data_IF_508063833857
#
_entry.id   IF_508063833857
#
_cell.length_a   1.000
_cell.length_b   1.000
_cell.length_c   1.000
_cell.angle_alpha   90.00
_cell.angle_beta   90.00
_cell.angle_gamma   90.00
#
_symmetry.space_group_name_H-M   'P 1'
#
loop_
_entity.id
_entity.type
_entity.pdbx_description
1 polymer ?
#
# COMPACT_ATOMS: atom_id res chain seq x y z
N UNK A 1 -6.04 -2.35 -7.42
CA UNK A 1 -4.88 -1.28 -6.71
C UNK A 1 -5.82 -0.66 -5.67
N UNK A 2 -7.11 -0.48 -6.45
CA UNK A 2 -8.35 0.54 -5.23
C UNK A 2 -9.06 -0.40 -4.40
N UNK A 3 -8.74 -1.26 -3.84
CA UNK A 3 -9.33 -2.27 -2.81
C UNK A 3 -8.44 -2.58 -1.63
N UNK A 4 -7.00 -1.87 -1.65
CA UNK A 4 -6.13 -2.28 -0.50
C UNK A 4 -6.04 -1.34 0.81
N UNK A 5 -6.76 -0.21 0.32
CA UNK A 5 -6.65 0.71 1.43
C UNK A 5 -7.83 1.19 2.51
N UNK A 6 -8.66 0.31 1.89
CA UNK A 6 -10.21 0.51 2.56
C UNK A 6 -10.71 0.18 3.96
N UNK A 7 -9.60 -0.67 4.58
CA UNK A 7 -9.47 -1.63 5.66
C UNK A 7 -8.05 -1.58 7.03
N UNK A 8 -7.83 -0.54 7.07
CA UNK A 8 -6.68 0.06 8.15
C UNK A 8 -7.18 0.44 9.29
N UNK A 9 -7.35 -0.44 10.03
CA UNK A 9 -7.35 -0.02 12.00
C UNK A 9 -6.01 0.67 11.80
N UNK A 10 -6.17 1.62 13.14
CA UNK A 10 -5.14 2.27 13.54
C UNK A 10 -3.80 1.49 14.06
N UNK A 11 -3.93 -0.25 14.21
CA UNK A 11 -2.85 -0.70 14.84
C UNK A 11 -2.06 -1.73 13.54
N UNK A 12 -2.23 -1.56 12.32
CA UNK A 12 -1.67 -1.74 11.20
C UNK A 12 -0.64 -1.33 9.99
N UNK A 13 -0.31 -0.27 11.02
CA UNK A 13 0.70 0.74 10.16
C UNK A 13 1.74 0.55 10.67
N UNK A 14 2.77 -0.27 10.11
CA UNK A 14 3.78 -0.95 9.60
C UNK A 14 4.48 -1.44 8.56
N UNK A 15 3.40 -1.74 7.73
CA UNK A 15 4.10 -2.13 6.62
C UNK A 15 4.40 -1.16 4.95
N UNK A 16 5.51 -0.65 5.04
CA UNK A 16 5.84 0.07 3.62
C UNK A 16 7.65 -0.48 3.11
N UNK A 17 7.42 -1.67 3.07
CA UNK A 17 8.75 -2.42 2.39
C UNK A 17 8.41 -2.88 0.98
N UNK A 18 9.38 -1.70 0.01
CA UNK A 18 10.24 -2.41 -1.13
C UNK A 18 9.32 -3.56 -1.94
N UNK A 19 8.56 -3.43 -2.84
CA UNK A 19 8.15 -4.98 -3.77
C UNK A 19 9.52 -4.82 -5.00
N UNK A 20 10.80 -5.32 -4.74
CA UNK A 20 11.41 -5.62 -5.51
C UNK A 20 11.60 -7.06 -6.11
N UNK A 21 11.58 -7.61 -6.92
CA UNK A 21 11.68 -9.07 -7.90
C UNK A 21 13.22 -9.34 -7.49
N UNK A 22 12.83 -10.66 -6.91
CA UNK A 22 13.29 -12.22 -7.08
C UNK A 22 12.55 -13.74 -6.68
N UNK A 23 12.44 -14.03 -7.81
CA UNK A 23 11.47 -15.24 -7.32
C UNK A 23 13.01 -16.44 -6.96
N UNK A 24 12.57 -17.50 -6.01
CA UNK A 24 13.62 -18.35 -5.23
C UNK A 24 13.41 -19.57 -6.65
N UNK A 25 15.01 -20.10 -7.08
CA UNK A 25 14.94 -21.21 -7.31
C UNK A 25 16.54 -21.23 -7.53
N UNK A 26 17.22 -22.72 -6.88
CA UNK A 26 18.25 -22.71 -6.87
C UNK A 26 19.44 -22.18 -5.99
N UNK A 27 19.18 -22.75 -4.33
CA UNK A 27 20.14 -23.21 -3.56
C UNK A 27 19.74 -24.26 -2.94
N UNK A 28 19.67 -25.07 -3.45
CA UNK A 28 19.23 -26.75 -3.27
C UNK A 28 20.54 -27.91 -3.02
N UNK A 29 21.36 -27.62 -3.25
CA UNK A 29 22.66 -28.95 -3.08
C UNK A 29 23.70 -27.72 -2.13
N UNK A 30 24.13 -28.02 -1.00
CA UNK A 30 25.36 -28.20 -0.37
C UNK A 30 24.98 -28.55 1.16
N UNK A 31 24.46 -29.48 1.90
CA UNK A 31 24.35 -29.78 2.89
C UNK A 31 23.98 -31.55 2.88
N UNK A 32 25.24 -32.18 3.46
CA UNK A 32 25.26 -32.67 4.41
C UNK A 32 26.62 -32.73 5.20
N UNK A 33 26.80 -31.70 5.71
CA UNK A 33 28.19 -32.51 7.15
C UNK A 33 28.22 -31.56 7.77
N UNK A 34 27.93 -31.97 9.12
CA UNK A 34 28.37 -31.64 10.56
C UNK A 34 27.96 -33.13 11.51
N UNK A 35 28.36 -33.87 11.16
CA UNK A 35 28.81 -34.69 12.18
C UNK A 35 30.07 -34.23 12.73
N UNK A 36 29.75 -33.73 14.14
CA UNK A 36 31.15 -33.05 14.91
C UNK A 36 32.21 -33.73 15.71
N UNK A 37 33.21 -33.79 15.47
CA UNK A 37 34.36 -34.73 16.50
C UNK A 37 34.83 -33.75 17.04
N UNK A 38 34.12 -33.49 18.28
CA UNK A 38 34.35 -32.14 19.04
C UNK A 38 34.69 -32.56 20.26
N UNK A 39 35.66 -33.86 20.86
CA UNK A 39 36.98 -34.35 21.81
C UNK A 39 37.64 -33.90 21.23
N UNK A 40 38.28 -33.09 21.92
CA UNK A 40 40.06 -32.32 21.85
C UNK A 40 40.87 -33.60 21.94
N UNK A 41 41.91 -33.79 20.61
CA UNK A 41 42.81 -34.87 20.55
C UNK A 41 43.46 -34.63 22.02
N UNK A 42 43.63 -32.95 22.72
CA UNK A 42 44.29 -32.47 23.50
C UNK A 42 44.08 -33.62 25.29
N UNK A 43 42.75 -33.86 25.01
CA UNK A 43 42.20 -34.84 26.44
C UNK A 43 43.00 -35.95 26.33
N UNK A 44 42.65 -36.84 24.92
CA UNK A 44 43.26 -37.85 24.81
C UNK A 44 45.12 -38.29 25.45
N UNK A 45 45.63 -37.37 24.92
CA UNK A 45 46.97 -37.16 25.24
C UNK A 45 47.73 -37.02 26.52
N UNK A 46 46.42 -36.35 27.11
CA UNK A 46 46.58 -35.67 28.91
C UNK A 46 46.97 -37.13 29.41
N UNK A 47 45.12 -37.91 28.76
CA UNK A 47 44.87 -39.08 29.44
C UNK A 47 45.88 -39.99 29.73
N UNK A 48 46.41 -40.23 28.45
CA UNK A 48 47.27 -41.26 27.85
C UNK A 48 48.77 -40.28 28.45
N UNK A 49 49.74 -39.45 28.77
CA UNK A 49 50.85 -39.02 29.10
C UNK A 49 50.24 -39.20 31.21
N UNK A 50 49.16 -39.01 31.82
CA UNK A 50 49.04 -39.94 33.20
C UNK A 50 48.72 -41.23 33.34
N UNK A 51 48.56 -41.73 32.02
CA UNK A 51 48.68 -43.22 32.58
C UNK A 51 49.99 -43.85 32.58
N UNK A 52 50.93 -43.34 31.63
CA UNK A 52 52.51 -43.47 31.61
C UNK A 52 52.98 -43.14 32.38
N UNK A 53 52.82 -41.97 33.04
CA UNK A 53 53.62 -41.61 34.17
C UNK A 53 53.45 -42.56 35.68
N UNK A 54 52.27 -42.73 35.70
CA UNK A 54 51.96 -43.42 36.39
C UNK A 54 52.79 -45.02 36.42
N UNK A 55 52.29 -45.66 35.28
CA UNK A 55 53.00 -47.04 34.96
C UNK A 55 54.50 -47.09 35.68
N UNK A 56 55.53 -46.35 34.98
CA UNK A 56 56.64 -46.16 35.38
C UNK A 56 56.87 -45.75 37.09
N UNK A 57 56.26 -45.25 37.99
CA UNK A 57 56.89 -45.49 39.50
C UNK A 57 56.71 -46.44 39.98
N UNK A 58 55.68 -47.62 39.63
CA UNK A 58 55.34 -48.64 40.43
C UNK A 58 56.55 -49.98 40.68
N UNK A 59 57.34 -50.06 39.29
CA UNK A 59 58.74 -50.95 39.22
C UNK A 59 59.60 -50.30 39.98
N UNK A 60 60.15 -51.27 40.98
CA UNK A 60 61.19 -51.02 41.94
C UNK A 60 61.78 -49.86 42.63
N UNK A 61 60.79 -50.12 43.53
CA UNK A 61 61.48 -49.52 44.93
C UNK A 61 61.65 -50.05 46.32
N UNK A 62 63.24 -50.56 45.95
CA UNK A 62 64.30 -51.12 47.16
C UNK A 62 64.30 -50.29 48.53
N UNK A 63 63.48 -51.08 49.21
CA UNK A 63 63.23 -50.07 51.00
C UNK A 63 64.97 -49.73 51.43
N UNK A 64 65.77 -49.22 50.98
CA UNK A 64 67.13 -49.16 52.29
C UNK A 64 67.70 -47.97 51.96
N UNK A 65 67.18 -47.06 51.65
CA UNK A 65 68.26 -45.39 51.85
C UNK A 65 67.16 -44.32 52.36
N UNK A 66 67.71 -44.09 53.89
CA UNK A 66 66.53 -42.57 53.94
C UNK A 66 66.94 -41.30 53.55
N UNK A 67 67.71 -41.63 52.46
CA UNK A 67 67.63 -40.07 51.73
C UNK A 67 66.76 -40.08 50.59
N UNK A 68 66.25 -41.13 49.95
CA UNK A 68 65.21 -40.87 48.94
C UNK A 68 64.33 -40.36 49.23
N UNK A 69 63.36 -40.68 50.45
CA UNK A 69 62.66 -40.39 50.95
C UNK A 69 62.07 -39.20 51.63
N UNK A 70 63.64 -38.29 51.67
CA UNK A 70 63.14 -36.54 52.40
C UNK A 70 63.10 -35.97 50.93
N UNK A 71 63.68 -36.55 49.48
CA UNK A 71 63.37 -35.61 48.42
C UNK A 71 61.90 -35.85 48.18
N UNK A 72 61.50 -37.21 47.72
CA UNK A 72 60.17 -36.98 47.81
C UNK A 72 58.79 -36.30 48.67
N UNK A 73 59.57 -36.00 49.66
CA UNK A 73 58.18 -35.47 50.50
C UNK A 73 58.65 -33.73 51.01
N UNK A 74 59.27 -33.31 49.89
CA UNK A 74 59.31 -31.98 49.99
C UNK A 74 59.14 -31.41 48.32
N UNK A 75 59.37 -31.86 47.28
CA UNK A 75 58.98 -32.24 45.88
C UNK A 75 57.41 -32.31 45.42
N UNK A 76 56.87 -32.81 46.39
CA UNK A 76 55.63 -33.05 46.13
C UNK A 76 54.38 -32.04 46.28
N UNK A 77 54.66 -30.68 46.79
CA UNK A 77 53.75 -29.59 46.82
C UNK A 77 54.45 -28.89 45.73
N UNK A 78 55.29 -28.79 44.57
CA UNK A 78 55.66 -28.01 43.42
C UNK A 78 55.27 -29.11 42.18
N UNK A 79 54.81 -30.42 42.22
CA UNK A 79 54.48 -30.94 41.01
C UNK A 79 52.93 -30.99 41.02
N UNK A 80 52.23 -31.04 42.05
CA UNK A 80 51.05 -30.82 42.75
C UNK A 80 49.82 -29.40 42.07
N UNK A 81 51.03 -28.24 42.38
CA UNK A 81 50.31 -27.01 42.07
C UNK A 81 51.05 -26.75 40.87
N UNK A 82 51.46 -27.31 39.54
CA UNK A 82 51.67 -27.08 38.44
C UNK A 82 50.62 -27.82 37.72
N UNK A 83 50.04 -28.90 38.21
CA UNK A 83 48.68 -29.54 37.83
C UNK A 83 47.65 -28.73 38.04
N UNK A 84 47.25 -28.19 39.02
CA UNK A 84 45.99 -27.28 39.11
C UNK A 84 45.75 -26.36 38.49
N UNK A 85 47.15 -25.32 38.23
CA UNK A 85 47.56 -23.85 37.97
C UNK A 85 46.48 -24.03 36.44
N UNK A 86 47.29 -25.36 35.32
CA UNK A 86 47.16 -25.30 33.71
C UNK A 86 45.35 -25.09 33.73
N UNK A 87 44.38 -26.25 34.34
CA UNK A 87 43.33 -25.95 33.47
C UNK A 87 42.71 -24.89 34.31
N UNK A 88 43.03 -23.95 35.70
CA UNK A 88 42.57 -22.72 36.04
C UNK A 88 42.79 -21.97 34.42
N UNK A 89 44.31 -22.06 33.69
CA UNK A 89 44.85 -20.83 33.17
C UNK A 89 43.44 -21.11 31.71
N UNK A 90 43.66 -22.29 31.56
CA UNK A 90 42.57 -22.94 30.40
C UNK A 90 41.15 -22.02 30.25
N UNK A 91 40.49 -22.51 31.28
CA UNK A 91 39.65 -22.26 31.76
C UNK A 91 39.10 -21.10 31.50
N UNK A 92 40.04 -19.45 31.91
CA UNK A 92 40.39 -18.38 32.26
C UNK A 92 40.55 -17.82 30.43
N UNK A 93 41.36 -18.56 29.35
CA UNK A 93 41.34 -18.40 27.84
C UNK A 93 39.67 -18.78 27.21
N UNK A 94 39.59 -19.64 27.67
CA UNK A 94 38.16 -19.93 27.19
C UNK A 94 36.86 -19.49 27.45
N UNK A 95 37.09 -18.93 29.24
CA UNK A 95 36.23 -17.87 29.87
C UNK A 95 36.04 -16.55 28.68
N UNK A 96 37.41 -16.06 27.97
CA UNK A 96 37.70 -14.86 27.55
C UNK A 96 37.30 -14.74 26.02
N UNK A 97 37.37 -16.12 25.43
CA UNK A 97 37.05 -15.98 24.37
C UNK A 97 35.37 -16.34 23.88
N UNK A 98 34.98 -17.08 24.96
CA UNK A 98 33.34 -16.83 24.90
C UNK A 98 32.60 -15.73 24.98
N UNK A 99 33.26 -15.27 25.76
CA UNK A 99 32.47 -13.77 26.13
C UNK A 99 32.63 -12.51 25.03
N UNK A 100 34.04 -12.81 24.76
CA UNK A 100 34.71 -12.03 23.34
C UNK A 100 33.22 -12.62 21.93
N UNK A 101 33.26 -13.68 21.85
CA UNK A 101 32.04 -14.09 20.98
C UNK A 101 30.93 -13.89 21.16
N UNK A 102 30.47 -14.04 22.38
CA UNK A 102 28.98 -14.06 22.91
C UNK A 102 28.69 -12.04 22.44
N UNK A 103 29.14 -11.41 22.90
CA UNK A 103 29.36 -9.85 22.11
C UNK A 103 29.57 -9.49 20.69
N UNK A 104 30.21 -10.49 20.02
CA UNK A 104 30.59 -10.14 18.81
C UNK A 104 29.38 -11.19 18.01
N UNK A 105 28.68 -12.42 18.30
CA UNK A 105 27.45 -12.47 17.74
C UNK A 105 26.38 -12.00 18.33
N UNK A 106 26.46 -11.24 19.37
CA UNK A 106 25.17 -10.11 19.72
C UNK A 106 25.37 -8.92 18.49
N UNK A 107 26.48 -8.25 18.43
CA UNK A 107 26.32 -6.98 17.94
C UNK A 107 25.96 -7.27 16.38
N UNK A 108 26.59 -8.75 15.76
CA UNK A 108 26.32 -9.23 14.82
C UNK A 108 24.59 -9.35 14.32
N UNK A 109 23.82 -9.65 15.28
CA UNK A 109 22.46 -10.08 15.43
C UNK A 109 21.80 -8.71 15.63
N UNK A 110 21.99 -7.53 16.44
CA UNK A 110 21.52 -6.48 16.67
C UNK A 110 22.15 -5.25 15.56
N UNK A 111 23.15 -6.15 14.37
CA UNK A 111 23.30 -5.57 13.62
C UNK A 111 22.46 -5.11 12.16
N UNK A 112 21.64 -6.74 12.18
CA UNK A 112 20.45 -6.76 11.34
C UNK A 112 19.18 -6.20 12.05
N UNK A 113 18.95 -6.30 13.28
CA UNK A 113 18.01 -5.43 13.04
C UNK A 113 18.22 -3.87 13.45
N UNK A 114 19.32 -3.33 13.52
CA UNK A 114 19.30 -1.93 13.10
C UNK A 114 19.21 -1.76 11.78
N UNK A 115 19.76 -2.43 10.97
CA UNK A 115 19.83 -1.86 8.91
C UNK A 115 18.02 -2.55 9.08
N UNK A 116 17.05 -3.16 9.46
CA UNK A 116 15.66 -3.31 9.73
C UNK A 116 15.10 -1.63 9.92
N UNK A 117 15.59 -1.28 11.56
CA UNK A 117 15.53 -0.65 12.25
C UNK A 117 15.66 1.27 11.13
N UNK A 118 16.26 1.33 10.75
CA UNK A 118 16.83 2.77 9.69
C UNK A 118 16.22 2.35 8.44
N UNK A 119 14.99 1.35 8.28
CA UNK A 119 13.79 1.29 7.22
C UNK A 119 12.62 2.04 7.97
N UNK A 120 12.50 2.17 9.03
CA UNK A 120 11.44 2.27 9.94
C UNK A 120 11.22 3.63 10.75
N UNK A 121 10.74 4.56 10.87
CA UNK A 121 10.63 5.63 11.73
C UNK A 121 9.21 5.08 12.89
N UNK A 122 9.11 4.69 13.88
CA UNK A 122 8.04 4.52 14.81
C UNK A 122 7.56 5.86 15.41
N UNK A 123 6.28 6.28 15.39
CA UNK A 123 5.82 7.36 16.13
C UNK A 123 6.05 7.62 17.78
N UNK A 124 6.39 6.44 18.19
CA UNK A 124 6.38 6.21 19.55
C UNK A 124 7.90 6.43 19.75
N UNK A 125 9.16 6.71 18.83
CA UNK A 125 10.47 7.37 18.99
C UNK A 125 10.49 8.68 18.50
N UNK A 126 9.23 9.73 18.51
CA UNK A 126 9.20 10.81 17.97
C UNK A 126 8.72 11.83 19.26
N UNK A 127 9.06 12.67 19.43
CA UNK A 127 8.32 13.90 20.60
C UNK A 127 6.89 14.17 19.85
N UNK A 128 6.10 14.29 20.67
CA UNK A 128 4.93 14.79 20.14
C UNK A 128 4.67 15.97 19.27
N UNK A 129 5.58 16.73 19.03
CA UNK A 129 5.81 17.81 17.89
C UNK A 129 6.57 17.75 16.63
N UNK A 130 7.36 16.12 16.80
CA UNK A 130 7.63 16.16 15.61
C UNK A 130 7.06 14.72 15.01
N UNK A 131 5.86 14.05 16.16
CA UNK A 131 4.99 12.96 15.30
C UNK A 131 4.03 14.09 14.73
N UNK A 132 3.28 15.42 15.36
CA UNK A 132 2.59 16.08 14.57
C UNK A 132 3.00 16.43 13.16
N UNK A 133 4.11 16.89 12.75
CA UNK A 133 4.91 17.34 11.42
C UNK A 133 4.80 16.41 10.83
N UNK A 134 5.03 15.31 11.35
CA UNK A 134 4.97 13.74 10.34
C UNK A 134 3.63 13.50 9.97
N UNK A 135 2.65 13.71 10.70
CA UNK A 135 1.67 13.54 10.40
C UNK A 135 1.03 14.63 9.01
N UNK A 136 1.27 15.90 9.47
CA UNK A 136 1.04 16.41 8.26
C UNK A 136 1.54 16.43 7.31
N UNK A 137 3.12 16.25 6.87
CA UNK A 137 4.22 16.09 5.71
C UNK A 137 2.97 14.61 5.15
N UNK A 138 2.93 13.54 5.69
CA UNK A 138 2.28 12.45 5.31
C UNK A 138 0.60 12.54 4.70
N UNK A 139 -0.13 13.36 5.30
CA UNK A 139 -1.38 13.57 5.15
C UNK A 139 -1.18 14.41 3.86
N UNK A 140 -0.46 15.75 3.50
CA UNK A 140 -0.25 16.44 2.26
C UNK A 140 0.08 15.31 1.22
N UNK A 141 1.55 14.77 1.46
CA UNK A 141 1.96 13.47 0.38
C UNK A 141 0.73 12.82 -0.07
N UNK A 142 -0.27 12.39 0.74
CA UNK A 142 -1.87 11.24 -0.10
C UNK A 142 -2.45 12.26 -0.15
N UNK A 143 -2.74 13.79 -0.05
CA UNK A 143 -3.79 14.50 -0.71
C UNK A 143 -2.93 14.75 -2.21
N UNK A 144 -1.50 14.83 -2.25
CA UNK A 144 -1.13 15.05 -3.30
C UNK A 144 -1.50 13.41 -4.58
N UNK A 145 -1.09 12.73 -3.91
CA UNK A 145 -1.57 11.28 -4.88
C UNK A 145 -2.47 10.65 -4.88
N UNK A 146 -3.40 11.20 -3.98
CA UNK A 146 -5.32 11.05 -4.19
C UNK A 146 -5.42 11.66 -5.31
N UNK A 147 -4.90 12.83 -6.21
CA UNK A 147 -5.75 13.95 -6.45
C UNK A 147 -5.81 13.33 -8.12
N UNK A 148 -6.69 13.91 -8.50
CA UNK A 148 -7.20 13.37 -10.30
C UNK A 148 -6.74 14.38 -11.22
N UNK A 149 -6.18 15.38 -10.97
CA UNK A 149 -5.02 15.45 -11.51
C UNK A 149 -3.72 14.75 -11.71
N UNK A 150 -3.34 14.26 -10.71
CA UNK A 150 -2.23 12.99 -10.70
C UNK A 150 -2.67 11.81 -11.26
N UNK A 151 -3.80 11.12 -11.21
CA UNK A 151 -4.29 10.26 -11.58
C UNK A 151 -4.27 10.29 -13.31
N UNK A 152 -4.74 11.63 -13.58
CA UNK A 152 -4.88 11.86 -15.22
C UNK A 152 -3.23 12.31 -15.66
N UNK A 153 -2.21 12.25 -15.15
CA UNK A 153 -0.86 12.34 -15.64
C UNK A 153 -0.62 13.66 -16.48
N UNK A 154 -1.45 14.67 -15.55
CA UNK A 154 -1.41 16.33 -16.24
C UNK A 154 -0.50 16.95 -15.42
N UNK A 155 0.40 16.29 -14.19
CA UNK A 155 1.41 16.34 -13.59
C UNK A 155 2.47 15.59 -13.81
N UNK A 156 3.75 15.84 -13.72
CA UNK A 156 4.64 14.89 -14.14
C UNK A 156 4.60 13.69 -13.11
N UNK A 157 3.64 12.72 -13.66
CA UNK A 157 3.12 11.92 -12.45
C UNK A 157 4.44 10.64 -11.80
N UNK A 158 5.10 10.62 -13.02
CA UNK A 158 6.30 9.58 -12.26
C UNK A 158 7.59 10.32 -11.39
N UNK A 159 7.33 11.39 -11.74
CA UNK A 159 8.56 12.15 -10.51
C UNK A 159 8.07 12.32 -8.90
N UNK A 160 6.18 13.14 -9.29
CA UNK A 160 5.98 12.81 -8.19
C UNK A 160 5.75 11.57 -7.26
N UNK A 161 5.79 10.60 -7.94
CA UNK A 161 5.31 9.03 -7.51
C UNK A 161 6.26 8.83 -6.83
N UNK A 162 7.20 8.47 -7.18
CA UNK A 162 9.06 8.64 -6.46
C UNK A 162 9.45 9.81 -5.71
N UNK A 163 9.24 10.93 -6.19
CA UNK A 163 9.96 11.95 -5.21
C UNK A 163 9.03 12.60 -3.80
N UNK A 164 8.29 12.42 -4.22
CA UNK A 164 7.06 12.58 -2.84
C UNK A 164 7.46 11.31 -1.41
N UNK A 165 7.25 10.37 -1.84
CA UNK A 165 7.76 9.71 -0.61
C UNK A 165 8.72 9.18 -0.35
N UNK A 166 9.81 9.91 -0.98
CA UNK A 166 11.56 10.14 -0.75
C UNK A 166 11.70 11.22 0.49
N UNK A 167 10.81 12.14 -0.21
CA UNK A 167 10.80 13.55 0.78
C UNK A 167 9.93 13.59 2.05
N UNK A 168 8.92 12.57 2.19
CA UNK A 168 8.30 12.60 3.39
C UNK A 168 9.91 11.66 4.56
N UNK A 169 10.28 11.04 3.58
CA UNK A 169 10.91 9.60 4.55
C UNK A 169 12.50 10.65 4.55
N UNK A 170 12.73 11.38 4.44
CA UNK A 170 13.66 12.71 4.53
C UNK A 170 13.51 13.49 5.92
N UNK A 171 12.24 13.92 5.65
CA UNK A 171 11.95 14.48 6.64
C UNK A 171 11.27 13.51 8.16
N UNK A 172 11.24 12.10 7.71
CA UNK A 172 11.31 11.49 9.09
C UNK A 172 12.57 11.14 9.64
N UNK A 173 13.22 11.21 8.84
CA UNK A 173 14.70 10.41 9.79
C UNK A 173 15.39 11.84 10.05
N UNK A 174 14.95 13.12 9.59
CA UNK A 174 15.33 14.13 10.14
C UNK A 174 14.40 14.17 11.59
N UNK A 175 13.56 14.15 11.90
CA UNK A 175 12.70 14.66 12.94
C UNK A 175 12.93 13.10 13.88
N UNK A 176 13.15 11.50 13.14
CA UNK A 176 13.74 10.97 14.47
C UNK A 176 15.41 11.38 14.95
N UNK A 177 16.09 11.92 14.15
CA UNK A 177 17.26 12.49 14.56
C UNK A 177 17.37 13.46 15.57
N UNK A 178 16.41 14.46 15.33
CA UNK A 178 15.53 15.64 16.13
C UNK A 178 15.22 15.36 17.68
N UNK A 179 14.51 13.81 17.06
CA UNK A 179 13.91 13.58 18.56
C UNK A 179 14.95 12.90 19.79
N UNK A 180 15.55 11.96 19.02
CA UNK A 180 16.70 11.74 19.98
C UNK A 180 18.08 12.48 20.22
N UNK A 181 18.38 13.58 19.65
CA UNK A 181 18.81 14.51 19.55
C UNK A 181 18.26 15.59 21.06
N UNK A 182 16.89 15.66 21.59
CA UNK A 182 16.18 15.96 22.11
C UNK A 182 16.48 15.47 23.90
N UNK A 183 16.00 14.16 23.23
CA UNK A 183 15.82 12.88 24.25
C UNK A 183 17.51 12.78 25.36
N UNK A 184 18.59 13.31 24.50
CA UNK A 184 19.96 13.36 25.09
C UNK A 184 20.30 14.19 25.43
N UNK A 185 19.66 15.64 25.13
CA UNK A 185 19.57 16.68 25.93
C UNK A 185 19.20 16.64 27.18
N UNK A 186 19.85 17.17 28.33
CA UNK A 186 19.51 17.20 29.75
C UNK A 186 18.62 18.35 30.02
N UNK A 187 17.19 18.28 30.57
CA UNK A 187 16.56 19.40 31.07
C UNK A 187 17.36 20.22 31.88
N UNK A 188 18.12 20.22 32.71
CA UNK A 188 18.54 21.10 33.71
C UNK A 188 20.39 20.89 33.56
N UNK A 189 20.69 21.84 33.56
CA UNK A 189 22.40 21.93 33.87
C UNK A 189 22.77 21.60 35.16
N UNK A 190 23.81 20.33 35.16
CA UNK A 190 24.65 20.12 36.26
C UNK A 190 25.33 21.29 36.60
N UNK A 191 25.21 22.53 37.31
CA UNK A 191 26.53 23.86 37.16
C UNK A 191 26.33 25.17 36.28
N UNK A 192 26.39 26.24 37.19
CA UNK A 192 26.45 27.45 36.15
C UNK A 192 26.81 27.78 35.06
N UNK A 193 28.02 26.95 34.55
CA UNK A 193 28.62 26.99 33.69
C UNK A 193 28.75 26.30 32.37
N UNK A 194 27.29 25.41 32.48
CA UNK A 194 26.70 24.66 31.80
C UNK A 194 25.58 25.04 31.21
N UNK A 195 24.90 26.07 31.50
CA UNK A 195 23.69 26.56 31.04
C UNK A 195 24.17 26.93 30.01
N UNK A 196 24.90 27.76 29.49
CA UNK A 196 25.01 28.41 28.38
C UNK A 196 25.53 27.74 27.01
N UNK A 197 26.31 26.44 27.50
CA UNK A 197 26.64 25.51 26.18
C UNK A 197 24.93 24.71 25.95
N UNK A 198 24.41 24.20 27.07
CA UNK A 198 22.74 23.80 26.79
C UNK A 198 21.87 24.39 26.63
N UNK A 199 21.97 25.62 26.12
CA UNK A 199 21.07 26.88 25.66
C UNK A 199 21.28 27.38 24.44
N UNK A 200 22.79 26.93 24.32
CA UNK A 200 23.21 27.32 22.72
C UNK A 200 22.61 26.04 21.79
N UNK A 201 22.68 24.64 22.58
CA UNK A 201 22.40 23.25 22.12
C UNK A 201 20.59 23.13 21.40
N UNK A 202 19.91 24.12 22.97
CA UNK A 202 18.77 24.03 22.59
C UNK A 202 18.17 24.74 21.11
N UNK A 203 18.88 25.77 21.25
CA UNK A 203 18.89 26.82 19.91
C UNK A 203 19.23 26.57 19.01
N UNK A 204 20.31 25.79 18.75
CA UNK A 204 20.47 24.85 17.49
C UNK A 204 19.29 23.64 17.29
N UNK A 205 18.93 22.92 18.25
CA UNK A 205 17.93 22.07 18.12
C UNK A 205 16.28 22.51 17.47
N UNK A 206 16.06 23.90 18.12
CA UNK A 206 15.05 24.47 17.69
C UNK A 206 14.90 25.39 16.28
N UNK A 207 16.15 25.44 15.95
CA UNK A 207 16.75 26.12 14.69
C UNK A 207 16.52 24.96 13.24
N UNK A 208 16.91 23.88 14.03
CA UNK A 208 16.68 22.38 12.99
C UNK A 208 15.40 22.13 12.93
N UNK A 209 14.51 22.08 13.99
CA UNK A 209 12.74 21.94 13.97
C UNK A 209 12.12 22.74 13.24
N UNK A 210 12.80 23.67 13.02
CA UNK A 210 11.84 25.04 12.08
C UNK A 210 12.07 25.09 11.16
N UNK A 211 13.33 24.43 10.30
CA UNK A 211 13.58 23.84 9.33
C UNK A 211 13.02 22.78 8.69
N UNK A 212 12.78 22.14 9.18
CA UNK A 212 12.00 21.23 8.77
C UNK A 212 10.54 21.35 8.57
N UNK A 213 10.22 21.98 9.32
CA UNK A 213 8.59 22.22 9.59
C UNK A 213 8.30 23.79 7.78
N UNK A 214 9.31 24.35 8.08
CA UNK A 214 9.48 24.99 6.29
C UNK A 214 9.33 23.97 5.48
N UNK A 215 9.87 22.72 5.50
CA UNK A 215 9.94 21.79 3.98
C UNK A 215 8.29 20.99 4.68
N UNK A 216 8.18 21.27 5.34
CA UNK A 216 6.59 20.52 5.42
C UNK A 216 5.70 21.14 5.27
N UNK A 217 5.70 22.82 5.17
CA UNK A 217 4.90 24.01 4.63
C UNK A 217 5.10 23.81 3.14
N UNK A 218 6.59 23.71 2.57
CA UNK A 218 6.28 23.59 1.52
C UNK A 218 5.28 22.40 0.50
N UNK A 219 5.50 21.48 0.99
CA UNK A 219 5.09 19.84 1.01
C UNK A 219 3.28 20.28 0.74
N UNK A 220 2.45 21.21 1.94
CA UNK A 220 1.45 21.31 1.70
C UNK A 220 0.77 22.12 1.02
N UNK A 221 1.95 23.75 0.47
CA UNK A 221 1.70 24.59 -0.45
C UNK A 221 1.39 24.14 -1.81
N UNK A 222 2.44 22.59 -1.81
CA UNK A 222 2.25 21.82 -3.25
C UNK A 222 1.17 21.11 -3.32
N UNK A 223 0.30 20.84 -1.57
CA UNK A 223 -0.71 19.48 -1.69
C UNK A 223 -1.97 20.85 -2.21
N UNK A 224 -1.62 21.85 -1.93
CA UNK A 224 -3.31 23.14 -1.87
C UNK A 224 -2.83 23.63 -3.39
N UNK A 225 -2.18 23.68 -4.03
CA UNK A 225 -1.53 23.69 -5.52
C UNK A 225 -2.17 22.97 -6.44
N UNK A 226 -2.10 21.42 -6.00
CA UNK A 226 -2.66 20.74 -7.04
C UNK A 226 -4.15 20.28 -6.46
N UNK A 227 -4.86 20.46 -4.92
CA UNK A 227 -6.30 20.40 -4.99
C UNK A 227 -6.94 21.50 -5.44
N UNK A 228 -6.16 22.84 -5.76
CA UNK A 228 -6.81 23.93 -6.68
C UNK A 228 -6.94 23.49 -8.29
N UNK A 229 -5.85 23.18 -9.17
CA UNK A 229 -5.51 22.62 -10.47
C UNK A 229 -6.91 21.23 -10.54
N UNK A 230 -7.32 20.70 -9.68
CA UNK A 230 -7.80 19.17 -9.29
C UNK A 230 -9.48 19.99 -9.26
N UNK A 231 -9.73 21.36 -8.39
CA UNK A 231 -11.01 21.97 -8.82
C UNK A 231 -11.09 22.39 -9.85
N UNK A 232 -10.23 23.40 -10.96
CA UNK A 232 -10.07 23.69 -12.29
C UNK A 232 -10.35 22.27 -13.47
N UNK A 233 -10.08 20.99 -13.23
CA UNK A 233 -10.14 20.23 -13.97
C UNK A 233 -11.71 19.71 -13.80
N UNK A 234 -12.06 19.78 -12.83
CA UNK A 234 -13.62 19.49 -12.51
C UNK A 234 -14.75 20.52 -13.35
N UNK A 235 -14.17 21.85 -12.66
CA UNK A 235 -15.05 22.87 -13.84
C UNK A 235 -15.12 22.39 -15.37
N UNK A 236 -13.65 22.37 -15.52
CA UNK A 236 -13.33 22.16 -17.55
C UNK A 236 -14.12 21.27 -17.76
N UNK A 237 -14.49 19.85 -16.65
CA UNK A 237 -14.96 18.90 -17.39
C UNK A 237 -16.19 18.78 -17.13
N UNK A 238 -17.17 19.90 -16.37
CA UNK A 238 -18.87 20.04 -15.85
C UNK A 238 -18.99 21.13 -17.42
N UNK A 239 -17.98 21.83 -17.60
CA UNK A 239 -18.20 22.85 -18.73
C UNK A 239 -18.49 21.50 -19.95
N UNK A 240 -17.99 20.84 -20.31
CA UNK A 240 -17.63 20.13 -21.42
C UNK A 240 -18.97 19.40 -21.69
N UNK A 241 -19.69 18.55 -20.05
CA UNK A 241 -20.50 17.95 -19.99
C UNK A 241 -22.06 18.98 -20.34
N UNK A 242 -21.92 20.23 -20.08
CA UNK A 242 -22.59 21.08 -20.86
C UNK A 242 -22.71 21.70 -21.97
N UNK A 243 -21.98 21.32 -22.30
CA UNK A 243 -21.73 21.90 -24.29
C UNK A 243 -22.17 20.71 -24.78
N UNK A 244 -22.26 18.96 -24.27
CA UNK A 244 -22.68 17.87 -24.48
C UNK A 244 -24.06 18.36 -24.91
N UNK A 245 -24.34 18.47 -23.32
CA UNK A 245 -26.42 18.16 -22.85
C UNK A 245 -27.10 19.17 -23.55
N UNK A 246 -26.08 20.01 -24.30
CA UNK A 246 -26.48 21.71 -24.84
C UNK A 246 -26.46 21.13 -26.52
N UNK A 247 -26.28 20.23 -26.63
CA UNK A 247 -26.33 19.79 -28.44
C UNK A 247 -27.37 19.18 -28.26
N UNK A 248 -27.33 18.09 -27.23
CA UNK A 248 -28.44 16.95 -27.15
C UNK A 248 -29.77 18.00 -27.74
N UNK A 249 -30.03 18.73 -26.16
CA UNK A 249 -31.04 20.02 -26.26
C UNK A 249 -31.40 20.14 -28.17
N UNK A 250 -30.36 20.67 -28.44
CA UNK A 250 -30.53 21.55 -29.49
C UNK A 250 -31.55 20.50 -30.55
N UNK A 251 -31.06 18.76 -30.93
CA UNK A 251 -31.13 18.02 -31.63
C UNK A 251 -32.43 17.50 -31.38
N UNK A 252 -32.82 17.29 -29.99
CA UNK A 252 -34.20 17.15 -29.53
C UNK A 252 -35.06 17.66 -30.28
N UNK A 253 -34.62 19.36 -29.93
CA UNK A 253 -35.83 20.13 -30.44
C UNK A 253 -35.82 19.94 -32.01
N UNK A 254 -34.98 20.10 -32.89
CA UNK A 254 -35.34 19.94 -34.04
C UNK A 254 -36.05 18.93 -34.43
N UNK A 255 -35.65 17.26 -33.69
CA UNK A 255 -36.20 16.65 -33.95
C UNK A 255 -38.04 16.80 -33.45
N UNK A 256 -38.31 17.51 -33.00
CA UNK A 256 -39.62 18.17 -32.05
C UNK A 256 -40.20 18.86 -33.36
N UNK A 257 -39.44 19.48 -33.89
CA UNK A 257 -39.93 20.63 -35.06
C UNK A 257 -40.25 19.97 -36.29
N UNK A 258 -39.38 18.80 -36.16
CA UNK A 258 -39.64 17.88 -37.75
C UNK A 258 -41.24 16.77 -37.91
N UNK A 259 -41.38 16.57 -36.20
CA UNK A 259 -42.52 16.10 -36.02
C UNK A 259 -43.67 16.81 -35.69
N UNK A 260 -43.63 17.92 -35.85
CA UNK A 260 -44.84 18.79 -36.16
C UNK A 260 -45.15 19.12 -37.62
N UNK A 261 -44.16 19.43 -38.03
CA UNK A 261 -44.18 19.71 -39.58
C UNK A 261 -44.92 18.10 -40.44
N UNK A 262 -44.33 17.20 -39.80
CA UNK A 262 -44.90 15.39 -40.18
C UNK A 262 -46.48 15.93 -40.08
N UNK A 263 -46.58 15.98 -38.37
CA UNK A 263 -48.34 16.06 -37.95
C UNK A 263 -48.95 16.70 -39.01
N UNK A 264 -48.48 18.19 -39.27
CA UNK A 264 -49.32 19.23 -40.01
C UNK A 264 -49.40 18.20 -41.54
N UNK A 265 -48.17 18.20 -42.26
CA UNK A 265 -48.72 17.17 -43.60
C UNK A 265 -50.17 16.16 -43.71
N UNK A 266 -49.66 15.46 -42.19
CA UNK A 266 -50.65 13.99 -42.41
C UNK A 266 -52.22 14.75 -42.08
N UNK A 267 -52.40 15.83 -41.21
CA UNK A 267 -53.61 16.45 -40.96
C UNK A 267 -53.99 16.71 -42.79
N UNK A 268 -53.10 17.66 -43.53
CA UNK A 268 -54.05 18.24 -44.73
C UNK A 268 -53.70 17.24 -45.48
N UNK A 269 -53.19 15.92 -45.64
CA UNK A 269 -53.41 14.44 -46.19
C UNK A 269 -54.96 14.19 -45.80
N UNK A 270 -55.36 14.18 -44.50
CA UNK A 270 -56.41 13.85 -44.61
C UNK A 270 -57.33 14.83 -44.61
N UNK A 271 -57.23 15.87 -44.53
CA UNK A 271 -58.43 16.89 -45.10
C UNK A 271 -58.44 16.98 -46.96
N UNK A 272 -57.63 16.49 -47.38
CA UNK A 272 -57.74 16.30 -49.05
C UNK A 272 -58.29 14.95 -49.22
N UNK A 273 -58.15 13.96 -47.94
CA UNK A 273 -58.75 12.62 -48.21
C UNK A 273 -60.42 12.69 -48.26
N UNK A 274 -60.52 13.35 -46.86
CA UNK A 274 -61.99 13.81 -46.63
C UNK A 274 -62.98 14.51 -47.60
N UNK A 275 -62.40 15.44 -48.19
CA UNK A 275 -63.06 16.17 -49.57
C UNK A 275 -63.01 15.00 -50.30
N UNK A 276 -62.40 14.21 -50.98
CA UNK A 276 -62.60 13.41 -51.90
C UNK A 276 -63.68 12.06 -51.64
N UNK A 277 -63.57 11.94 -50.39
CA UNK A 277 -64.82 11.18 -49.62
C UNK A 277 -66.16 11.51 -49.74
N UNK A 278 -66.22 12.97 -49.92
CA UNK A 278 -67.67 13.74 -49.85
C UNK A 278 -67.91 13.59 -50.98
N UNK A 279 -66.69 13.96 -51.96
CA UNK A 279 -67.17 13.87 -53.31
C UNK A 279 -67.68 12.40 -54.18
N UNK A 280 -67.11 11.48 -53.27
CA UNK A 280 -67.29 10.09 -53.83
C UNK A 280 -69.03 9.67 -53.15
N UNK A 281 -69.14 9.99 -51.82
CA UNK A 281 -70.40 10.22 -51.37
C UNK A 281 -71.92 11.14 -52.39
N UNK A 282 -71.01 12.09 -52.81
CA UNK A 282 -72.37 13.02 -53.53
C UNK A 282 -72.12 12.47 -54.54
N UNK A 283 -71.38 11.59 -55.58
CA UNK A 283 -71.90 10.61 -56.67
C UNK A 283 -72.51 9.42 -56.45
N UNK A 284 -72.65 9.22 -55.57
CA UNK A 284 -72.97 7.82 -55.45
C UNK A 284 -74.78 8.26 -55.01
N UNK A 285 -75.12 8.86 -53.81
CA UNK A 285 -76.00 9.80 -53.96
C UNK A 285 -76.75 10.09 -54.70
N UNK A 286 -75.86 11.12 -56.14
CA UNK A 286 -76.92 11.30 -57.49
C UNK A 286 -76.65 10.37 -58.61
N UNK A 287 -76.54 9.06 -58.23
CA UNK A 287 -76.47 7.53 -59.29
C UNK A 287 -77.69 7.22 -58.31
N UNK A 288 -77.42 7.21 -56.59
CA UNK A 288 -78.74 6.22 -56.47
C UNK A 288 -80.44 7.22 -57.02
N UNK A 289 -80.08 8.71 -56.97
CA UNK A 289 -81.78 9.48 -57.07
C UNK A 289 -81.85 9.01 -58.94
N UNK A 290 -81.06 9.22 -59.88
CA UNK A 290 -81.10 8.79 -60.82
C UNK A 290 -81.58 7.31 -61.15
N UNK A 291 -80.84 6.38 -60.82
CA UNK A 291 -81.77 5.17 -60.76
C UNK A 291 -83.00 4.85 -60.23
N UNK A 292 -83.58 5.67 -59.32
CA UNK A 292 -84.64 5.76 -58.69
C UNK A 292 -85.69 6.21 -60.17
N UNK A 293 -84.96 7.50 -60.11
CA UNK A 293 -85.94 7.80 -61.34
C UNK A 293 -86.19 7.17 -62.83
N UNK A 294 -85.28 6.16 -62.69
CA UNK A 294 -84.84 5.01 -64.02
C UNK A 294 -85.99 4.22 -64.19
N UNK A 295 -86.52 3.67 -62.39
CA UNK A 295 -87.47 2.28 -62.19
C UNK A 295 -89.05 2.98 -62.52
N UNK A 296 -89.34 1.83 -63.50
CA UNK A 296 -91.07 2.50 -63.46
C UNK A 296 -91.70 1.19 -62.66
N UNK A 297 -92.62 2.22 -62.49
CA UNK A 297 -93.35 1.64 -61.40
C UNK A 297 -93.92 0.47 -61.29
N UNK A 298 -94.21 -0.42 -60.80
CA UNK A 298 -94.54 -1.34 -60.80
C UNK A 298 -95.90 -1.77 -61.34
N UNK A 299 -95.83 -2.64 -62.38
CA UNK A 299 -97.24 -2.85 -62.73
C UNK A 299 -98.34 -3.76 -62.01
N UNK A 300 -99.68 -3.18 -61.56
CA UNK A 300 -100.65 -3.50 -60.81
C UNK A 300 -101.40 -4.88 -62.07
N UNK A 301 -100.70 -5.86 -61.76
CA UNK A 301 -101.49 -7.03 -62.32
C UNK A 301 -102.32 -7.99 -61.24
N UNK A 302 -103.47 -7.93 -60.91
CA UNK A 302 -104.25 -9.24 -60.96
C UNK A 302 -105.24 -8.94 -60.43
N UNK A 303 -106.47 -8.33 -61.22
CA UNK A 303 -108.04 -8.97 -61.03
C UNK A 303 -108.58 -8.99 -62.37
N UNK A 304 -109.53 -9.78 -62.55
CA UNK A 304 -110.82 -10.42 -63.45
C UNK A 304 -110.07 -10.60 -64.97
N UNK A 305 -110.51 -11.98 -65.03
CA UNK A 305 -110.58 -12.58 -65.98
C UNK A 305 -112.17 -12.95 -66.06
N UNK A 306 -113.68 -12.58 -66.90
CA UNK A 306 -114.44 -13.34 -66.85
C UNK A 306 -114.40 -14.02 -68.22
N UNK A 307 -114.53 -15.66 -67.82
CA UNK A 307 -114.74 -16.52 -68.58
C UNK A 307 -116.05 -16.39 -69.37
N UNK A 308 -116.32 -16.64 -70.34
CA UNK A 308 -117.18 -16.92 -71.77
C UNK A 308 -118.38 -18.50 -71.36
N UNK A 309 -119.53 -17.89 -71.55
CA UNK A 309 -120.77 -19.22 -71.61
C UNK A 309 -122.11 -18.22 -71.21
N UNK A 310 -122.64 -18.15 -72.46
CA UNK A 310 -124.16 -18.00 -72.77
C UNK A 310 -124.05 -19.13 -73.67
N UNK A 311 -125.08 -20.65 -72.82
CA UNK A 311 -125.49 -20.87 -73.64
C UNK A 311 -126.67 -21.05 -74.08
N UNK A 312 -127.13 -20.81 -75.53
CA UNK A 312 -128.25 -21.65 -76.15
C UNK A 312 -127.14 -22.17 -77.39
#
# INVERSE_FOLDING_TARGET
MRKFLANTSPDDLAYFGDSDRTSPSALSHLAPYLVRPGLPLGMAIVIWLLLDTLADKTACADPASSTAALHYLFNLPAELLGILLWPAAGLAVAYTAVSTMADSSASRQWGEVRAVRDRFVLPSQLTDEAADLLHRARSAALKVLDSEVHERDLVDRQRAELQLPAQVWEVARSLDRYSGLVEETPDTAEGEHAQAPLDARRAALKTGLAAIEVQVEALETYAAQTAEADARLRELQQMKQLEKDGADVLDFLASTARADLATAEVGALSEQAKVVADRFTAALVAAKDAAVQALPAAPAVLDKVPHPGKGR
#
